data_IF_247010087797
#
_entry.id   IF_247010087797
#
_cell.length_a   1.000
_cell.length_b   1.000
_cell.length_c   1.000
_cell.angle_alpha   90.00
_cell.angle_beta   90.00
_cell.angle_gamma   90.00
#
_symmetry.space_group_name_H-M   'P 1'
#
loop_
_entity.id
_entity.type
_entity.pdbx_description
1 polymer ?
#
# COMPACT_ATOMS: atom_id res chain seq x y z
N UNK A 1 -39.63 -19.14 20.82
CA UNK A 1 -38.72 -19.30 18.95
C UNK A 1 -37.69 -17.76 19.84
N UNK A 2 -36.66 -18.18 20.33
CA UNK A 2 -35.74 -16.93 20.75
C UNK A 2 -34.96 -16.58 19.81
N UNK A 3 -35.11 -15.54 19.11
CA UNK A 3 -34.08 -14.63 17.99
C UNK A 3 -32.64 -14.35 18.53
N UNK A 4 -32.03 -15.40 18.10
CA UNK A 4 -30.30 -14.91 18.91
C UNK A 4 -29.86 -13.68 17.69
N UNK A 5 -30.20 -12.87 17.88
CA UNK A 5 -29.53 -11.48 17.59
C UNK A 5 -28.18 -11.84 17.10
N UNK A 6 -27.59 -12.16 16.17
CA UNK A 6 -26.07 -12.45 15.75
C UNK A 6 -25.22 -10.90 15.60
N UNK A 7 -24.93 -10.32 17.04
CA UNK A 7 -24.29 -9.26 17.13
C UNK A 7 -22.79 -10.02 16.20
N UNK A 8 -22.51 -9.17 14.94
CA UNK A 8 -21.60 -9.12 14.34
C UNK A 8 -20.39 -9.11 15.41
N UNK A 9 -19.26 -9.50 15.46
CA UNK A 9 -18.36 -9.09 15.96
C UNK A 9 -17.55 -8.07 14.85
N UNK A 10 -17.42 -6.86 16.13
CA UNK A 10 -16.64 -5.77 15.35
C UNK A 10 -15.56 -5.88 14.28
N UNK A 11 -15.42 -5.65 13.41
CA UNK A 11 -15.12 -5.82 11.78
C UNK A 11 -14.21 -4.76 12.66
N UNK A 12 -12.76 -6.05 12.47
CA UNK A 12 -11.38 -5.43 12.82
C UNK A 12 -11.84 -4.51 11.47
N UNK A 13 -11.49 -3.38 11.81
CA UNK A 13 -10.91 -1.76 10.67
C UNK A 13 -9.62 -1.42 11.67
N UNK A 14 -9.16 -2.75 11.38
CA UNK A 14 -7.27 -2.40 11.15
C UNK A 14 -7.34 -1.98 9.75
N UNK A 15 -7.33 0.00 10.32
CA UNK A 15 -6.85 0.89 9.42
C UNK A 15 -5.47 0.27 8.64
N UNK A 16 -5.55 -0.26 7.36
CA UNK A 16 -4.33 -0.85 6.66
C UNK A 16 -3.33 0.42 6.28
N UNK A 17 -2.31 0.95 7.46
CA UNK A 17 -1.88 2.21 6.81
C UNK A 17 -1.02 1.90 5.47
N UNK A 18 -1.04 2.32 4.87
CA UNK A 18 -0.01 2.56 3.37
C UNK A 18 1.00 2.88 3.82
N UNK A 19 2.08 1.97 3.39
CA UNK A 19 3.19 2.94 3.59
C UNK A 19 3.86 2.73 2.17
N UNK A 20 5.01 4.02 1.47
CA UNK A 20 5.69 4.11 0.74
C UNK A 20 6.43 2.76 0.54
N UNK A 21 6.43 2.08 -0.54
CA UNK A 21 7.36 0.52 -0.84
C UNK A 21 9.16 1.34 -0.89
N UNK A 22 9.46 1.92 -1.26
CA UNK A 22 10.37 2.92 -1.24
C UNK A 22 11.47 3.68 0.12
N UNK A 23 10.28 4.29 0.85
CA UNK A 23 10.86 4.69 1.83
C UNK A 23 10.41 4.45 2.94
N UNK A 24 9.39 4.19 3.48
CA UNK A 24 8.72 3.18 4.33
C UNK A 24 8.03 4.30 4.90
N UNK A 25 7.64 5.65 4.85
CA UNK A 25 7.09 6.40 5.16
C UNK A 25 5.26 5.98 5.04
N UNK A 26 4.46 6.41 6.09
CA UNK A 26 3.06 6.57 6.05
C UNK A 26 2.49 7.33 4.75
N UNK A 27 1.53 6.55 3.96
CA UNK A 27 0.84 7.69 2.94
C UNK A 27 -0.30 7.83 3.08
N UNK A 28 -0.11 9.60 3.23
CA UNK A 28 -1.43 10.17 4.45
C UNK A 28 -2.68 10.56 2.97
N UNK A 29 -1.68 10.79 1.70
CA UNK A 29 -2.62 11.08 0.79
C UNK A 29 -2.63 9.76 -0.66
N UNK A 30 -3.09 10.09 -1.83
CA UNK A 30 -3.03 9.50 -2.77
C UNK A 30 -1.92 9.03 -3.08
N UNK A 31 -1.71 7.78 -3.35
CA UNK A 31 -0.17 6.78 -3.51
C UNK A 31 -0.05 7.35 -4.95
N UNK A 32 1.28 7.27 -5.51
CA UNK A 32 1.48 7.38 -6.90
C UNK A 32 1.89 5.43 -6.97
N UNK A 33 0.93 4.82 -7.73
CA UNK A 33 1.25 3.41 -7.83
C UNK A 33 2.25 3.36 -9.25
N UNK A 34 3.12 1.87 -9.25
CA UNK A 34 4.21 1.57 -10.11
C UNK A 34 3.54 0.33 -9.98
N UNK A 35 3.77 -0.18 -11.38
CA UNK A 35 3.50 -2.09 -11.21
C UNK A 35 4.68 -2.44 -12.56
N UNK A 36 5.59 -3.37 -11.95
CA UNK A 36 6.20 -4.11 -12.64
C UNK A 36 6.08 -5.67 -12.62
N UNK A 37 6.36 -6.66 -13.26
CA UNK A 37 6.56 -7.97 -13.51
C UNK A 37 5.01 -8.66 -12.39
N UNK A 38 3.75 -7.77 -12.41
CA UNK A 38 2.88 -8.37 -11.82
C UNK A 38 2.76 -7.95 -10.41
N UNK A 39 3.68 -7.28 -9.93
CA UNK A 39 3.81 -6.72 -8.44
C UNK A 39 3.58 -4.86 -8.97
N UNK A 40 2.40 -4.44 -8.12
CA UNK A 40 2.16 -3.06 -7.69
C UNK A 40 3.24 -2.45 -6.51
N UNK A 41 3.24 -1.32 -6.81
CA UNK A 41 4.35 -0.62 -5.18
C UNK A 41 3.65 0.66 -5.44
N UNK A 42 3.49 1.19 -4.17
CA UNK A 42 2.87 2.29 -3.95
C UNK A 42 3.97 3.37 -3.18
N UNK A 43 3.68 4.63 -3.39
CA UNK A 43 5.00 5.72 -3.66
C UNK A 43 4.37 6.42 -2.95
N UNK A 44 4.66 7.60 -1.88
CA UNK A 44 4.20 8.45 -1.24
C UNK A 44 4.61 10.09 -2.20
N UNK A 45 5.47 9.90 -2.54
CA UNK A 45 5.92 11.24 -3.34
C UNK A 45 6.88 11.39 -4.55
N UNK A 46 6.72 12.19 -5.46
CA UNK A 46 7.14 11.91 -6.41
C UNK A 46 8.93 11.49 -6.76
N UNK A 47 10.02 12.20 -5.91
CA UNK A 47 11.10 11.95 -5.68
C UNK A 47 11.12 10.21 -5.10
N UNK A 48 10.21 10.01 -4.33
CA UNK A 48 10.30 7.86 -4.21
C UNK A 48 10.34 7.22 -5.27
N UNK A 49 9.37 7.58 -6.43
CA UNK A 49 9.39 7.27 -7.64
C UNK A 49 10.16 6.98 -8.42
N UNK A 50 10.78 8.65 -8.90
CA UNK A 50 12.13 8.68 -9.43
C UNK A 50 12.96 7.91 -8.98
N UNK A 51 13.58 7.81 -7.81
CA UNK A 51 14.68 7.13 -7.04
C UNK A 51 14.08 5.59 -7.34
N UNK A 52 13.32 5.12 -7.17
CA UNK A 52 12.30 3.46 -7.13
C UNK A 52 12.55 3.36 -8.74
N UNK A 53 11.98 3.66 -9.85
CA UNK A 53 12.48 3.43 -10.75
C UNK A 53 13.50 3.59 -11.76
N UNK A 54 14.35 4.20 -11.17
CA UNK A 54 16.14 3.77 -11.28
C UNK A 54 16.37 3.02 -10.97
N UNK A 55 16.44 2.59 -9.70
CA UNK A 55 16.67 1.38 -8.67
C UNK A 55 15.98 -0.27 -9.50
N UNK A 56 14.77 -0.06 -9.92
CA UNK A 56 14.21 -1.45 -10.29
C UNK A 56 15.49 -1.18 -12.00
N UNK A 57 15.41 -0.25 -12.47
CA UNK A 57 15.62 -0.51 -14.28
C UNK A 57 17.20 -0.46 -13.92
N UNK A 58 17.80 -0.47 -13.14
CA UNK A 58 19.69 -0.37 -13.12
C UNK A 58 19.47 -1.84 -12.31
N UNK A 59 18.56 -2.43 -11.77
CA UNK A 59 18.26 -4.17 -11.36
C UNK A 59 18.56 -5.09 -12.07
N UNK A 60 18.08 -4.92 -13.51
CA UNK A 60 17.50 -5.24 -15.04
C UNK A 60 19.01 -6.06 -16.18
N UNK A 61 20.13 -6.23 -15.13
CA UNK A 61 21.57 -6.16 -15.72
C UNK A 61 22.38 -7.34 -15.15
#
# INVERSE_FOLDING_TARGET
ILSVEKKLPPIFTSMVKLTCDYCGKEITGKPITYTIRNREFYLCCPTCYREFRRKVKAGSH
#
